data_IF_549799454984
#
_entry.id   IF_549799454984
#
_cell.length_a   1.000
_cell.length_b   1.000
_cell.length_c   1.000
_cell.angle_alpha   90.00
_cell.angle_beta   90.00
_cell.angle_gamma   90.00
#
_symmetry.space_group_name_H-M   'P 1'
#
loop_
_entity.id
_entity.type
_entity.pdbx_description
1 polymer ?
#
# COMPACT_ATOMS: atom_id res chain seq x y z
N UNK A 1 20.89 33.86 4.89
CA UNK A 1 20.17 35.08 4.17
C UNK A 1 19.08 33.85 3.36
N UNK A 2 17.88 33.10 4.30
CA UNK A 2 16.82 32.42 3.55
C UNK A 2 15.80 32.88 3.84
N UNK A 3 15.24 33.63 2.72
CA UNK A 3 13.99 33.86 2.98
C UNK A 3 12.72 32.86 2.48
N UNK A 4 12.08 32.85 3.52
CA UNK A 4 10.94 32.11 3.61
C UNK A 4 10.13 33.00 3.48
N UNK A 5 8.95 33.18 2.39
CA UNK A 5 8.15 34.32 1.68
C UNK A 5 6.83 32.44 2.26
N UNK A 6 5.90 33.35 3.25
CA UNK A 6 4.31 32.46 3.80
C UNK A 6 3.86 33.54 3.30
N UNK A 7 3.14 33.13 2.36
CA UNK A 7 1.85 34.04 1.67
C UNK A 7 0.72 33.19 2.49
N UNK A 8 -0.20 33.83 3.52
CA UNK A 8 -1.02 33.95 4.15
C UNK A 8 -2.72 34.40 3.49
N UNK A 9 -3.36 33.41 3.35
CA UNK A 9 -4.87 34.01 3.29
C UNK A 9 -5.12 34.15 4.26
N UNK A 10 -5.37 35.17 4.83
CA UNK A 10 -5.71 35.96 6.39
C UNK A 10 -7.29 35.75 6.15
N UNK A 11 -8.47 35.30 6.29
CA UNK A 11 -9.75 35.93 6.81
C UNK A 11 -9.81 36.06 8.62
N UNK A 12 -10.04 36.76 9.18
CA UNK A 12 -9.92 37.18 10.49
C UNK A 12 -11.31 36.64 11.07
N UNK A 13 -11.21 35.59 12.23
CA UNK A 13 -12.55 36.13 13.36
C UNK A 13 -11.54 35.63 14.84
N UNK A 14 -11.17 36.50 15.38
CA UNK A 14 -11.08 36.37 16.61
C UNK A 14 -11.57 35.26 17.66
N UNK A 15 -10.60 34.27 18.28
CA UNK A 15 -10.30 34.69 20.13
C UNK A 15 -9.36 33.79 20.47
N UNK A 16 -8.09 34.44 21.43
CA UNK A 16 -7.56 33.78 22.02
C UNK A 16 -7.70 32.50 22.42
N UNK A 17 -6.36 32.01 22.50
CA UNK A 17 -5.68 31.42 23.55
C UNK A 17 -3.75 30.79 23.53
N UNK A 18 -3.68 31.19 24.07
CA UNK A 18 -1.82 31.22 24.27
C UNK A 18 -1.07 29.83 23.04
N UNK A 19 0.16 30.26 23.04
CA UNK A 19 1.41 30.04 22.34
C UNK A 19 1.61 28.44 23.17
N UNK A 20 2.07 27.32 22.35
CA UNK A 20 3.23 26.67 22.77
C UNK A 20 2.87 25.50 21.48
N UNK A 21 4.65 26.44 20.82
CA UNK A 21 5.08 25.67 19.63
C UNK A 21 6.18 24.46 20.46
N UNK A 22 6.18 23.48 20.81
CA UNK A 22 7.02 22.23 20.95
C UNK A 22 7.67 21.90 19.32
N UNK A 23 8.81 22.29 18.97
CA UNK A 23 9.54 21.43 18.38
C UNK A 23 10.01 19.98 18.68
N UNK A 24 9.52 19.37 18.22
CA UNK A 24 10.14 17.51 18.54
C UNK A 24 10.45 16.93 16.82
N UNK A 25 12.24 17.52 16.90
CA UNK A 25 13.02 16.25 15.76
C UNK A 25 12.87 15.09 16.33
N UNK A 26 12.28 13.90 15.66
CA UNK A 26 13.00 12.75 16.27
C UNK A 26 13.09 11.72 14.75
N UNK A 27 14.33 11.14 14.54
CA UNK A 27 14.54 10.48 13.75
C UNK A 27 14.30 9.34 13.87
N UNK A 28 13.72 8.47 12.74
CA UNK A 28 13.49 7.32 12.62
C UNK A 28 14.47 6.55 11.27
N UNK A 29 15.26 5.78 12.36
CA UNK A 29 16.01 4.81 11.99
C UNK A 29 15.72 3.44 11.64
N UNK A 30 15.64 2.86 10.58
CA UNK A 30 16.05 1.49 10.35
C UNK A 30 14.60 0.39 11.47
N UNK A 31 13.90 -0.15 10.45
CA UNK A 31 13.98 -1.82 11.28
C UNK A 31 12.30 -2.13 9.76
N UNK A 32 13.17 -2.39 8.15
CA UNK A 32 12.39 -3.15 7.39
C UNK A 32 13.14 -4.19 7.03
N UNK A 33 13.33 -5.76 7.74
CA UNK A 33 13.49 -6.95 6.69
C UNK A 33 12.61 -7.54 7.22
N UNK A 34 11.98 -7.91 5.87
CA UNK A 34 10.65 -8.61 5.54
C UNK A 34 11.14 -9.79 5.96
N UNK A 35 10.42 -11.18 6.66
CA UNK A 35 10.30 -12.01 7.21
C UNK A 35 8.98 -12.76 6.46
N UNK A 36 8.70 -13.62 5.24
CA UNK A 36 7.68 -14.04 4.71
C UNK A 36 7.13 -14.86 6.09
N UNK A 37 6.30 -13.92 6.88
CA UNK A 37 5.14 -14.93 7.66
C UNK A 37 4.36 -13.56 7.90
N UNK A 38 2.83 -13.86 7.69
CA UNK A 38 2.39 -12.74 7.99
C UNK A 38 1.93 -12.13 9.27
N UNK A 39 2.73 -11.26 9.76
CA UNK A 39 2.72 -10.31 10.80
C UNK A 39 1.76 -9.10 10.37
N UNK A 40 0.28 -9.20 10.74
CA UNK A 40 -0.10 -8.19 10.41
C UNK A 40 0.28 -6.79 11.22
N UNK A 41 1.19 -5.81 10.95
CA UNK A 41 1.45 -4.95 11.72
C UNK A 41 0.28 -3.91 11.41
N UNK A 42 -0.53 -3.95 12.43
CA UNK A 42 -1.43 -3.15 13.38
C UNK A 42 -0.48 -2.82 14.30
N UNK A 43 0.02 -1.44 14.25
CA UNK A 43 0.95 -0.30 15.51
C UNK A 43 -0.63 -0.31 16.68
N UNK A 44 -0.39 -0.96 17.82
CA UNK A 44 -0.95 -0.11 18.73
C UNK A 44 -0.75 0.57 19.34
N UNK A 45 -1.38 1.64 18.67
CA UNK A 45 -1.05 2.93 19.43
C UNK A 45 -0.81 3.63 20.62
N UNK A 46 0.24 4.12 21.01
CA UNK A 46 0.67 4.19 22.41
C UNK A 46 0.06 4.93 23.27
N UNK A 47 0.26 5.55 24.50
CA UNK A 47 -0.76 6.02 25.41
C UNK A 47 -2.09 5.19 26.17
N UNK A 48 -2.25 4.45 27.79
CA UNK A 48 -1.44 5.08 28.53
C UNK A 48 -1.18 3.95 29.33
N UNK A 49 0.14 3.82 30.25
CA UNK A 49 0.25 3.52 31.60
C UNK A 49 -0.53 4.40 32.33
N UNK A 50 -1.96 3.32 32.72
CA UNK A 50 -2.85 3.77 34.06
C UNK A 50 -2.37 2.67 34.81
N UNK A 51 -1.94 3.62 36.16
CA UNK A 51 -1.36 2.70 37.30
C UNK A 51 -2.11 1.82 37.83
N UNK A 52 -2.00 0.22 37.54
CA UNK A 52 -2.93 -1.07 37.65
C UNK A 52 -1.46 -1.72 38.49
N UNK A 53 -1.17 -1.65 39.79
CA UNK A 53 -0.12 -2.20 40.54
C UNK A 53 -1.19 -4.05 40.88
N UNK A 54 -0.73 -4.47 39.74
CA UNK A 54 -0.56 -6.39 39.73
C UNK A 54 -0.08 -6.98 38.65
N UNK A 55 0.19 -6.22 37.27
CA UNK A 55 0.51 -7.00 36.49
C UNK A 55 1.26 -7.95 36.15
N UNK A 56 2.63 -7.57 36.96
CA UNK A 56 3.50 -9.01 36.63
C UNK A 56 3.50 -9.33 38.00
N UNK A 57 2.90 -9.41 38.94
CA UNK A 57 2.18 -10.81 39.64
C UNK A 57 1.80 -12.04 39.23
N UNK A 58 0.70 -11.25 38.56
CA UNK A 58 -0.32 -12.14 37.24
C UNK A 58 0.46 -12.90 36.34
N UNK A 59 1.66 -12.13 35.76
CA UNK A 59 2.18 -13.15 34.69
C UNK A 59 2.58 -14.60 35.32
N UNK A 60 3.27 -14.36 36.06
CA UNK A 60 4.02 -15.30 36.64
C UNK A 60 3.06 -16.96 37.48
N UNK A 61 1.89 -16.40 37.53
CA UNK A 61 1.16 -17.01 38.02
C UNK A 61 -0.11 -18.15 36.71
N UNK A 62 0.36 -17.43 35.32
CA UNK A 62 -0.18 -17.63 34.00
C UNK A 62 0.61 -18.49 33.56
N UNK A 63 2.12 -18.57 33.22
CA UNK A 63 2.87 -19.47 33.04
C UNK A 63 3.02 -21.20 33.63
N UNK A 64 3.00 -21.21 34.44
CA UNK A 64 2.73 -22.28 35.62
C UNK A 64 1.14 -23.22 35.14
N UNK A 65 0.49 -22.33 35.05
CA UNK A 65 -1.31 -22.35 34.29
C UNK A 65 -1.32 -23.10 33.07
N UNK A 66 -0.75 -22.18 32.54
CA UNK A 66 -0.20 -22.17 30.64
C UNK A 66 0.46 -24.14 30.57
N UNK A 67 1.53 -23.91 31.41
CA UNK A 67 2.02 -25.04 31.14
C UNK A 67 0.88 -26.33 31.82
N UNK A 68 0.34 -26.59 33.04
CA UNK A 68 -0.50 -27.32 33.42
C UNK A 68 -1.57 -27.51 32.11
N UNK A 69 -2.26 -26.46 31.85
CA UNK A 69 -3.55 -26.69 30.71
C UNK A 69 -3.11 -27.03 29.12
N UNK A 70 -1.86 -26.72 29.06
CA UNK A 70 -1.14 -27.39 27.58
C UNK A 70 -0.74 -28.62 27.49
N UNK A 71 -0.62 -29.35 29.34
CA UNK A 71 -0.21 -30.57 29.06
C UNK A 71 -1.23 -31.29 29.42
N UNK A 72 -2.73 -30.85 29.80
CA UNK A 72 -4.35 -31.84 29.70
C UNK A 72 -4.88 -31.50 27.83
N UNK A 73 -4.21 -30.60 27.08
CA UNK A 73 -4.74 -30.18 25.89
C UNK A 73 -3.67 -31.34 25.14
N UNK A 74 -3.40 -31.33 25.07
CA UNK A 74 -2.14 -32.46 24.55
C UNK A 74 -1.83 -33.61 24.81
N UNK A 75 -2.51 -33.97 26.41
CA UNK A 75 -2.78 -35.40 26.23
C UNK A 75 -4.05 -36.11 25.79
N UNK A 76 -5.19 -34.78 25.37
CA UNK A 76 -6.75 -34.84 24.81
C UNK A 76 -6.26 -34.90 23.17
N UNK A 77 -5.07 -34.26 22.62
CA UNK A 77 -4.91 -34.04 21.01
C UNK A 77 -4.36 -35.75 20.61
N UNK A 78 -3.46 -36.26 21.94
CA UNK A 78 -2.75 -37.37 21.61
C UNK A 78 -3.85 -38.81 21.89
N UNK A 79 -4.93 -38.45 22.41
CA UNK A 79 -5.85 -39.66 23.03
C UNK A 79 -6.93 -39.48 21.61
N UNK A 80 -7.02 -38.45 21.03
CA UNK A 80 -8.11 -37.64 20.13
C UNK A 80 -9.18 -37.76 21.09
N UNK A 81 -9.21 -37.48 22.17
CA UNK A 81 -10.66 -36.67 23.09
C UNK A 81 -11.10 -35.66 22.65
N UNK A 82 -12.26 -35.99 21.53
CA UNK A 82 -13.17 -35.06 21.42
C UNK A 82 -13.80 -34.47 22.35
N UNK A 83 -14.76 -35.35 23.40
CA UNK A 83 -15.32 -35.15 24.62
C UNK A 83 -14.82 -33.65 25.14
N UNK A 84 -13.16 -33.61 25.55
CA UNK A 84 -12.23 -32.77 25.88
C UNK A 84 -12.78 -31.39 25.90
N UNK A 85 -12.83 -31.31 24.31
CA UNK A 85 -12.76 -30.01 23.33
C UNK A 85 -14.26 -29.43 23.91
N UNK A 86 -15.56 -30.46 23.60
CA UNK A 86 -16.63 -30.21 23.79
C UNK A 86 -17.18 -29.81 25.22
N UNK A 87 -16.71 -30.19 26.24
CA UNK A 87 -16.50 -29.59 27.34
C UNK A 87 -16.11 -28.66 28.11
N UNK A 88 -15.01 -27.84 26.84
CA UNK A 88 -14.09 -27.07 27.59
C UNK A 88 -14.47 -26.07 28.21
N UNK A 89 -15.99 -25.58 28.22
CA UNK A 89 -17.00 -24.83 28.66
C UNK A 89 -17.16 -24.91 30.46
N UNK A 90 -16.83 -26.42 30.85
CA UNK A 90 -17.13 -27.03 32.02
C UNK A 90 -15.79 -26.61 32.77
N UNK A 91 -14.88 -27.10 32.31
CA UNK A 91 -13.24 -27.45 32.58
C UNK A 91 -12.75 -25.56 32.82
N UNK A 92 -13.25 -24.46 31.93
CA UNK A 92 -12.60 -23.35 32.23
C UNK A 92 -13.56 -21.85 33.41
N UNK A 93 -12.85 -22.29 34.69
CA UNK A 93 -14.08 -21.81 35.51
C UNK A 93 -13.54 -20.22 35.79
N UNK A 94 -12.14 -19.54 35.58
CA UNK A 94 -11.64 -18.33 35.94
C UNK A 94 -10.79 -17.55 34.23
N UNK A 95 -11.06 -16.24 34.75
CA UNK A 95 -10.65 -15.57 33.03
C UNK A 95 -8.93 -15.91 32.86
N UNK A 96 -8.03 -16.26 34.07
CA UNK A 96 -6.79 -16.87 33.70
C UNK A 96 -6.62 -17.72 33.13
N UNK A 97 -7.51 -19.24 33.51
CA UNK A 97 -8.40 -20.15 32.49
C UNK A 97 -7.89 -20.11 31.15
N UNK A 98 -9.23 -19.30 31.36
CA UNK A 98 -9.31 -18.73 29.52
C UNK A 98 -8.47 -17.97 28.70
N UNK A 99 -7.35 -17.29 29.32
CA UNK A 99 -6.43 -16.28 28.73
C UNK A 99 -5.38 -17.58 28.49
N UNK A 100 -5.31 -18.28 29.72
CA UNK A 100 -4.22 -19.32 29.00
C UNK A 100 -4.80 -20.68 27.93
N UNK A 101 -5.70 -20.85 27.86
CA UNK A 101 -6.33 -21.79 26.88
C UNK A 101 -6.22 -21.02 25.69
N UNK A 102 -6.64 -19.05 25.12
CA UNK A 102 -6.60 -18.78 24.10
C UNK A 102 -4.73 -18.64 24.08
N UNK A 103 -3.99 -18.64 24.58
CA UNK A 103 -2.58 -18.65 24.01
C UNK A 103 -2.02 -20.08 23.90
N UNK A 104 -3.13 -21.46 24.00
CA UNK A 104 -2.57 -22.28 23.29
C UNK A 104 -3.39 -22.36 22.06
N UNK A 105 -4.50 -21.72 21.62
CA UNK A 105 -4.83 -21.45 20.35
C UNK A 105 -3.49 -20.81 19.69
N UNK A 106 -3.59 -19.91 19.85
CA UNK A 106 -2.50 -18.49 19.27
C UNK A 106 -1.20 -19.10 18.78
N UNK A 107 -0.71 -20.64 19.67
CA UNK A 107 0.81 -20.97 19.41
C UNK A 107 0.99 -22.36 19.29
N UNK A 108 -1.07 -23.00 18.54
CA UNK A 108 -0.99 -24.29 18.08
C UNK A 108 -0.44 -23.67 16.72
N UNK A 109 -0.11 -25.32 16.00
CA UNK A 109 0.37 -25.48 14.47
C UNK A 109 -0.91 -25.86 13.94
N UNK A 110 -0.55 -25.44 12.58
CA UNK A 110 -1.91 -25.74 11.36
C UNK A 110 -2.63 -27.23 11.79
N UNK A 111 -1.68 -27.67 11.87
CA UNK A 111 -2.51 -29.13 11.57
C UNK A 111 -3.38 -29.22 12.62
N UNK A 112 -3.15 -28.89 14.08
CA UNK A 112 -3.98 -29.05 15.25
C UNK A 112 -4.94 -27.91 15.36
N UNK A 113 -5.25 -26.87 14.48
CA UNK A 113 -6.41 -25.78 14.47
C UNK A 113 -7.41 -26.36 14.36
N UNK A 114 -7.90 -27.62 13.74
CA UNK A 114 -8.99 -27.96 13.44
C UNK A 114 -9.76 -28.69 15.06
N UNK A 115 -8.67 -28.87 15.82
CA UNK A 115 -9.44 -29.24 17.34
C UNK A 115 -9.47 -28.13 18.12
N UNK A 116 -8.33 -27.45 17.93
CA UNK A 116 -7.80 -26.56 19.21
C UNK A 116 -8.71 -25.64 18.80
N UNK A 117 -9.02 -24.88 17.67
CA UNK A 117 -10.06 -23.82 17.46
C UNK A 117 -11.37 -23.43 18.18
N UNK A 118 -11.88 -25.20 18.52
CA UNK A 118 -13.18 -25.22 19.38
C UNK A 118 -13.30 -24.27 20.98
N UNK A 119 -11.85 -24.13 21.61
CA UNK A 119 -11.09 -23.26 22.44
C UNK A 119 -11.88 -21.71 22.67
N UNK A 120 -11.25 -21.79 21.16
CA UNK A 120 -12.02 -20.32 21.28
C UNK A 120 -13.55 -19.78 21.52
N UNK A 121 -14.27 -20.48 20.47
CA UNK A 121 -15.98 -20.58 20.80
C UNK A 121 -16.54 -20.78 22.06
N UNK A 122 -15.51 -21.92 22.80
CA UNK A 122 -15.99 -22.15 24.41
C UNK A 122 -15.48 -20.82 25.42
N UNK A 123 -14.67 -20.57 24.88
CA UNK A 123 -14.48 -19.13 25.35
C UNK A 123 -15.29 -18.15 25.27
N UNK A 124 -15.20 -18.02 24.00
CA UNK A 124 -15.97 -16.48 23.90
C UNK A 124 -17.38 -16.69 23.83
N UNK A 125 -18.44 -17.85 24.43
CA UNK A 125 -19.55 -18.11 24.23
C UNK A 125 -19.61 -17.65 25.80
N UNK A 126 -18.67 -17.24 26.60
CA UNK A 126 -19.07 -17.15 28.21
C UNK A 126 -18.98 -15.41 28.62
N UNK A 127 -19.10 -14.11 27.64
CA UNK A 127 -19.55 -13.01 28.31
C UNK A 127 -18.48 -12.64 29.24
N UNK A 128 -17.44 -13.07 29.18
CA UNK A 128 -16.12 -12.24 30.03
C UNK A 128 -15.74 -11.13 29.09
N UNK A 129 -15.92 -9.84 29.49
CA UNK A 129 -15.27 -8.82 28.56
C UNK A 129 -13.73 -8.90 28.35
N UNK A 130 -13.07 -9.11 29.90
CA UNK A 130 -11.65 -9.05 29.62
C UNK A 130 -11.23 -10.19 28.72
N UNK A 131 -11.60 -10.90 28.19
CA UNK A 131 -11.50 -11.98 26.94
C UNK A 131 -11.74 -11.56 26.04
N UNK A 132 -12.99 -10.67 26.05
CA UNK A 132 -13.20 -10.41 24.60
C UNK A 132 -12.38 -10.14 23.39
N UNK A 133 -11.08 -9.02 23.84
CA UNK A 133 -10.87 -8.57 22.96
C UNK A 133 -9.18 -9.47 22.45
N UNK A 134 -9.27 -10.60 23.42
CA UNK A 134 -8.28 -12.00 22.55
C UNK A 134 -9.19 -12.65 21.68
N UNK A 135 -9.89 -12.78 22.41
CA UNK A 135 -11.07 -13.47 21.18
C UNK A 135 -10.79 -12.93 19.83
N UNK A 136 -11.46 -11.84 19.76
CA UNK A 136 -11.43 -10.97 18.53
C UNK A 136 -10.16 -11.08 17.60
N UNK A 137 -9.02 -10.92 18.63
CA UNK A 137 -7.68 -10.69 17.85
C UNK A 137 -6.83 -12.30 17.53
N UNK A 138 -7.53 -12.99 17.92
CA UNK A 138 -7.02 -14.87 17.32
C UNK A 138 -8.57 -15.22 15.92
N UNK A 139 -9.84 -14.87 16.36
CA UNK A 139 -10.61 -14.87 15.60
C UNK A 139 -10.36 -14.16 14.24
N UNK A 140 -9.36 -12.91 13.88
CA UNK A 140 -9.56 -12.45 13.25
C UNK A 140 -8.76 -13.32 11.78
N UNK A 141 -7.27 -13.94 11.89
CA UNK A 141 -6.91 -14.48 10.77
C UNK A 141 -7.55 -15.84 10.82
N UNK A 142 -8.30 -16.10 11.96
CA UNK A 142 -8.67 -17.83 11.81
C UNK A 142 -10.07 -17.59 10.72
N UNK A 143 -10.63 -16.36 10.83
CA UNK A 143 -11.73 -16.52 9.36
C UNK A 143 -11.29 -16.41 8.30
N UNK A 144 -10.34 -16.36 7.68
CA UNK A 144 -9.80 -17.39 6.48
C UNK A 144 -8.47 -17.60 6.34
N UNK A 145 -8.53 -18.90 7.21
CA UNK A 145 -7.68 -20.07 7.50
C UNK A 145 -7.91 -20.83 6.21
N UNK A 146 -6.78 -21.28 5.70
CA UNK A 146 -7.46 -21.62 4.16
C UNK A 146 -7.51 -23.19 4.14
N UNK A 147 -7.51 -23.93 5.01
CA UNK A 147 -6.86 -25.20 4.95
C UNK A 147 -8.03 -25.73 5.51
N UNK A 148 -8.85 -25.40 6.25
CA UNK A 148 -10.30 -25.72 7.23
C UNK A 148 -11.54 -24.63 7.26
N UNK A 149 -12.14 -25.16 7.14
CA UNK A 149 -13.93 -24.83 6.92
C UNK A 149 -14.34 -24.43 8.52
N UNK A 150 -14.19 -25.94 9.11
CA UNK A 150 -14.66 -25.94 10.21
C UNK A 150 -13.69 -24.42 11.34
N UNK A 151 -12.72 -24.58 10.97
CA UNK A 151 -11.80 -23.25 11.55
C UNK A 151 -12.55 -21.89 11.35
N UNK A 152 -12.55 -21.73 10.14
CA UNK A 152 -13.14 -20.40 10.08
C UNK A 152 -15.00 -20.44 10.23
N UNK A 153 -15.32 -21.02 10.65
CA UNK A 153 -16.77 -21.65 11.03
C UNK A 153 -16.88 -21.00 12.34
N UNK A 154 -15.90 -21.60 13.59
CA UNK A 154 -15.52 -21.63 14.80
C UNK A 154 -15.42 -20.36 15.27
N UNK A 155 -14.26 -19.76 14.34
CA UNK A 155 -13.77 -18.29 14.76
C UNK A 155 -15.41 -17.03 14.40
N UNK A 156 -15.85 -17.49 13.22
CA UNK A 156 -17.07 -16.87 13.34
C UNK A 156 -18.01 -16.64 14.00
N UNK A 157 -18.24 -18.17 14.25
CA UNK A 157 -18.99 -18.12 15.60
C UNK A 157 -18.85 -17.55 17.16
N UNK A 158 -17.38 -17.78 17.34
CA UNK A 158 -16.57 -16.98 18.55
C UNK A 158 -16.94 -15.68 18.51
N UNK A 159 -16.65 -14.96 17.21
CA UNK A 159 -16.54 -13.69 17.13
C UNK A 159 -18.04 -12.98 17.43
N UNK A 160 -19.20 -13.97 16.68
CA UNK A 160 -20.17 -13.23 16.90
C UNK A 160 -20.60 -13.42 18.55
N UNK A 161 -20.56 -14.37 19.36
CA UNK A 161 -20.62 -13.95 20.43
C UNK A 161 -20.15 -12.93 21.55
N UNK A 162 -19.07 -12.75 21.03
CA UNK A 162 -18.30 -10.92 21.97
C UNK A 162 -18.39 -10.18 21.39
N UNK A 163 -19.32 -9.99 20.27
CA UNK A 163 -19.94 -8.37 19.37
C UNK A 163 -21.23 -8.21 20.41
N UNK A 164 -21.55 -7.11 20.35
CA UNK A 164 -23.07 -6.50 20.87
C UNK A 164 -23.90 -6.67 19.13
N UNK A 165 -24.82 -7.51 18.85
CA UNK A 165 -25.46 -7.33 18.08
C UNK A 165 -26.75 -5.83 18.04
N UNK A 166 -27.30 -6.03 19.52
CA UNK A 166 -27.97 -5.14 19.55
C UNK A 166 -27.40 -3.89 19.94
N UNK A 167 -26.38 -3.45 19.87
CA UNK A 167 -25.75 -2.29 19.48
C UNK A 167 -25.13 -2.11 18.46
N UNK A 168 -25.08 -2.60 17.77
CA UNK A 168 -24.41 -2.63 16.50
C UNK A 168 -25.16 -3.64 15.15
N UNK A 169 -26.34 -3.19 14.73
CA UNK A 169 -27.14 -4.22 13.50
C UNK A 169 -26.63 -4.80 12.62
N UNK A 170 -25.29 -3.94 12.33
CA UNK A 170 -24.50 -3.57 10.92
C UNK A 170 -23.43 -5.31 11.09
N UNK A 171 -23.31 -5.88 12.55
CA UNK A 171 -22.87 -7.45 12.40
C UNK A 171 -23.40 -8.04 11.97
N UNK A 172 -25.20 -8.45 11.86
CA UNK A 172 -25.63 -9.36 11.32
C UNK A 172 -25.42 -9.16 9.57
N UNK A 173 -25.81 -8.16 9.10
CA UNK A 173 -25.12 -8.02 7.63
C UNK A 173 -23.65 -8.59 7.23
N UNK A 174 -22.65 -8.07 8.26
CA UNK A 174 -20.89 -8.90 8.01
C UNK A 174 -21.12 -10.44 8.21
N UNK A 175 -21.78 -10.80 9.23
CA UNK A 175 -22.06 -12.05 9.36
C UNK A 175 -22.63 -13.26 7.89
N UNK A 176 -23.76 -12.32 7.72
CA UNK A 176 -24.47 -13.03 6.42
C UNK A 176 -23.66 -12.83 4.96
N UNK A 177 -22.58 -11.36 4.70
CA UNK A 177 -21.69 -11.44 3.71
C UNK A 177 -20.62 -12.39 3.99
N UNK A 178 -19.78 -12.77 5.28
CA UNK A 178 -19.13 -13.38 5.54
C UNK A 178 -19.46 -15.21 5.76
N UNK A 179 -20.53 -15.25 5.69
CA UNK A 179 -20.99 -16.60 5.26
C UNK A 179 -21.62 -16.56 3.73
N UNK A 180 -21.89 -15.69 3.21
CA UNK A 180 -22.17 -16.03 1.63
C UNK A 180 -20.88 -16.43 0.55
N UNK A 181 -19.73 -15.44 1.03
CA UNK A 181 -18.29 -15.61 0.88
C UNK A 181 -17.28 -17.18 1.02
N UNK A 182 -18.69 -18.03 1.54
CA UNK A 182 -17.90 -19.39 1.91
C UNK A 182 -18.61 -20.31 0.56
N UNK A 183 -19.42 -19.68 0.37
CA UNK A 183 -19.87 -20.37 -1.22
C UNK A 183 -19.25 -20.64 -2.71
N UNK A 184 -19.12 -21.24 -3.35
CA UNK A 184 -18.27 -21.53 -4.77
C UNK A 184 -19.27 -20.55 -5.77
N UNK A 185 -20.00 -20.36 -5.40
CA UNK A 185 -20.96 -20.14 -6.66
C UNK A 185 -21.53 -18.85 -6.88
N UNK A 186 -21.28 -18.11 -7.70
CA UNK A 186 -21.41 -16.37 -7.84
C UNK A 186 -23.27 -16.40 -7.59
N UNK A 187 -23.92 -16.83 -8.52
CA UNK A 187 -25.27 -16.76 -8.23
C UNK A 187 -26.15 -16.42 -6.61
N UNK A 188 -24.88 -17.42 -5.74
CA UNK A 188 -25.26 -17.77 -4.37
C UNK A 188 -24.65 -16.22 -3.37
N UNK A 189 -23.87 -16.01 -4.08
CA UNK A 189 -23.11 -14.51 -3.36
C UNK A 189 -23.69 -13.08 -4.07
N UNK A 190 -24.21 -12.98 -5.26
CA UNK A 190 -24.46 -11.76 -5.87
C UNK A 190 -25.45 -11.16 -4.74
N UNK A 191 -26.54 -11.85 -4.22
CA UNK A 191 -27.43 -11.01 -3.54
C UNK A 191 -27.25 -10.90 -1.93
N UNK A 192 -25.80 -11.17 -1.90
CA UNK A 192 -25.05 -10.74 -0.92
C UNK A 192 -24.01 -9.50 -0.99
N UNK A 193 -23.79 -9.62 -1.85
CA UNK A 193 -22.77 -8.29 -2.31
C UNK A 193 -22.85 -6.88 -1.88
N UNK A 194 -23.93 -6.05 -2.30
CA UNK A 194 -24.85 -5.06 -1.41
C UNK A 194 -24.67 -4.79 -0.09
N UNK A 195 -24.32 -5.98 0.61
CA UNK A 195 -23.99 -5.65 1.63
C UNK A 195 -22.94 -4.67 2.28
N UNK A 196 -21.58 -5.09 1.08
CA UNK A 196 -20.91 -4.16 1.21
C UNK A 196 -20.89 -2.91 1.49
N UNK A 197 -21.89 -2.50 0.66
CA UNK A 197 -22.15 -0.90 0.40
C UNK A 197 -22.95 -0.45 1.81
N UNK A 198 -23.93 -1.49 2.57
CA UNK A 198 -24.72 -0.96 3.61
C UNK A 198 -23.22 -1.48 4.64
N UNK A 199 -22.03 -1.87 5.00
CA UNK A 199 -21.56 -2.00 5.95
C UNK A 199 -19.85 -0.91 5.41
N UNK A 200 -20.36 -0.38 4.54
CA UNK A 200 -19.31 0.82 3.98
C UNK A 200 -19.77 2.05 4.72
N UNK A 201 -21.34 2.13 4.47
CA UNK A 201 -22.02 3.85 4.12
C UNK A 201 -21.63 4.71 5.63
N UNK A 202 -21.37 3.77 6.88
CA UNK A 202 -21.04 4.31 8.30
C UNK A 202 -19.30 5.48 8.20
N UNK A 203 -18.06 4.66 7.61
CA UNK A 203 -16.87 5.47 7.45
C UNK A 203 -16.98 6.60 6.37
N UNK A 204 -18.04 7.07 6.17
CA UNK A 204 -18.35 8.47 5.62
C UNK A 204 -18.61 9.39 6.36
N UNK A 205 -18.91 9.14 7.55
CA UNK A 205 -19.40 9.73 8.82
C UNK A 205 -19.55 9.09 10.54
N UNK A 206 -18.51 9.62 10.83
CA UNK A 206 -17.98 8.18 12.43
C UNK A 206 -18.57 8.93 13.42
N UNK A 207 -19.35 10.19 12.84
CA UNK A 207 -20.22 10.48 14.07
C UNK A 207 -21.64 9.69 15.03
N UNK A 208 -21.65 8.75 14.40
CA UNK A 208 -22.38 7.70 15.09
C UNK A 208 -21.92 6.41 15.58
N UNK A 209 -22.43 5.91 16.44
CA UNK A 209 -22.66 4.79 17.59
C UNK A 209 -23.37 3.55 16.78
N UNK A 210 -22.35 2.53 16.36
CA UNK A 210 -22.47 1.29 15.65
C UNK A 210 -22.01 0.91 14.10
N UNK A 211 -20.91 1.01 14.10
CA UNK A 211 -19.70 1.22 13.00
C UNK A 211 -19.47 -0.08 13.28
N UNK A 212 -18.93 -0.83 12.15
CA UNK A 212 -18.00 -2.02 12.05
C UNK A 212 -16.07 -1.40 12.01
N UNK A 213 -15.35 -1.81 13.14
CA UNK A 213 -14.48 -1.72 13.13
C UNK A 213 -13.23 -1.77 11.52
N UNK A 214 -12.76 -0.86 10.94
CA UNK A 214 -12.11 -1.23 9.84
C UNK A 214 -11.47 -2.38 9.75
N UNK A 215 -10.92 -2.99 10.69
CA UNK A 215 -9.93 -4.84 11.01
C UNK A 215 -10.87 -5.77 10.42
N UNK A 216 -12.45 -5.79 10.62
CA UNK A 216 -13.42 -6.58 10.11
C UNK A 216 -13.59 -6.30 8.92
N UNK A 217 -13.83 -4.89 8.02
CA UNK A 217 -13.83 -4.73 6.98
C UNK A 217 -12.70 -5.16 5.75
N UNK A 218 -10.95 -5.59 6.06
CA UNK A 218 -10.36 -6.02 6.25
C UNK A 218 -10.39 -7.68 5.63
N UNK A 219 -10.81 -8.18 6.94
CA UNK A 219 -11.47 -9.61 7.08
C UNK A 219 -12.15 -10.42 5.60
N UNK A 220 -13.09 -9.50 5.15
CA UNK A 220 -14.22 -8.98 4.11
C UNK A 220 -13.37 -9.38 2.62
N UNK A 221 -12.45 -7.91 2.69
CA UNK A 221 -12.02 -7.63 1.67
C UNK A 221 -11.29 -8.51 0.99
N UNK A 222 -9.86 -9.55 2.36
CA UNK A 222 -8.99 -10.25 1.92
C UNK A 222 -9.53 -11.87 1.46
N UNK A 223 -10.62 -12.12 2.24
CA UNK A 223 -11.39 -13.09 1.59
C UNK A 223 -11.92 -13.19 0.09
N UNK A 224 -12.77 -12.37 -0.04
CA UNK A 224 -13.59 -12.41 -1.54
C UNK A 224 -12.21 -11.85 -2.66
N UNK A 225 -10.91 -10.73 -2.14
CA UNK A 225 -9.98 -11.22 -3.43
C UNK A 225 -9.75 -12.33 -3.53
N UNK A 226 -9.40 -13.15 -2.53
CA UNK A 226 -8.89 -14.62 -2.62
C UNK A 226 -9.56 -15.66 -2.73
N UNK A 227 -11.08 -14.80 -3.39
CA UNK A 227 -12.54 -16.21 -3.45
C UNK A 227 -11.85 -16.64 -5.37
N UNK A 228 -11.98 -18.17 -5.08
CA UNK A 228 -11.77 -18.94 -5.89
C UNK A 228 -13.11 -18.28 -7.16
N UNK A 229 -13.98 -17.99 -7.31
CA UNK A 229 -14.56 -17.21 -7.91
C UNK A 229 -14.12 -16.01 -8.67
N UNK A 230 -13.55 -15.99 -10.04
CA UNK A 230 -13.00 -14.92 -10.94
C UNK A 230 -14.28 -13.56 -11.07
N UNK A 231 -15.37 -13.78 -10.46
CA UNK A 231 -16.04 -12.71 -10.88
C UNK A 231 -16.49 -12.27 -9.57
N UNK A 232 -16.20 -13.00 -8.55
CA UNK A 232 -16.34 -12.56 -7.37
C UNK A 232 -14.76 -11.38 -6.69
N UNK A 233 -13.93 -11.73 -7.73
CA UNK A 233 -12.41 -11.35 -7.44
C UNK A 233 -12.53 -9.95 -8.00
N UNK A 234 -13.09 -9.91 -9.25
CA UNK A 234 -13.38 -8.53 -9.78
C UNK A 234 -14.03 -7.47 -9.44
N UNK A 235 -15.47 -7.94 -9.28
CA UNK A 235 -16.32 -6.94 -8.17
C UNK A 235 -15.99 -6.53 -7.16
N UNK A 236 -15.12 -7.25 -6.19
CA UNK A 236 -14.46 -6.89 -5.18
C UNK A 236 -13.20 -5.70 -4.96
N UNK A 237 -12.68 -6.05 -6.28
CA UNK A 237 -11.44 -5.10 -6.77
C UNK A 237 -11.97 -4.14 -7.41
N UNK A 238 -13.10 -4.02 -7.95
CA UNK A 238 -14.31 -2.85 -8.41
C UNK A 238 -14.77 -1.96 -7.41
N UNK A 239 -15.08 -2.67 -6.29
CA UNK A 239 -15.95 -2.47 -4.90
C UNK A 239 -14.73 -1.61 -4.25
N UNK A 240 -13.59 -2.10 -4.11
CA UNK A 240 -12.37 -1.50 -3.87
C UNK A 240 -11.84 -0.24 -4.01
N UNK A 241 -11.52 0.11 -5.41
CA UNK A 241 -11.85 1.13 -6.21
C UNK A 241 -12.98 2.26 -5.74
N UNK A 242 -13.94 2.12 -5.25
CA UNK A 242 -14.97 3.26 -5.21
C UNK A 242 -14.64 3.26 -3.76
N UNK A 243 -13.90 2.71 -2.51
CA UNK A 243 -14.11 3.05 -1.18
C UNK A 243 -13.20 4.25 -1.32
N UNK A 244 -13.36 4.61 -0.33
CA UNK A 244 -12.87 6.14 0.31
C UNK A 244 -11.40 5.71 0.88
N UNK A 245 -10.47 6.17 0.61
CA UNK A 245 -8.97 5.65 1.38
C UNK A 245 -8.60 5.92 2.62
N UNK A 246 -9.80 7.01 3.03
CA UNK A 246 -9.50 6.73 5.08
C UNK A 246 -10.06 5.52 5.99
N UNK A 247 -10.89 5.07 4.80
CA UNK A 247 -12.06 3.80 5.62
C UNK A 247 -10.78 2.78 6.07
N UNK A 248 -9.71 2.82 5.37
CA UNK A 248 -8.49 2.33 5.82
C UNK A 248 -7.39 2.36 6.86
N UNK A 249 -7.62 3.49 7.23
CA UNK A 249 -7.48 4.20 8.89
C UNK A 249 -5.67 4.61 8.45
N UNK A 250 -5.22 5.19 7.62
CA UNK A 250 -3.81 5.45 7.05
C UNK A 250 -3.31 4.14 7.25
N UNK A 251 -3.60 3.31 6.94
CA UNK A 251 -2.85 2.37 6.48
C UNK A 251 -2.84 1.64 5.53
N UNK A 252 -1.94 2.22 4.46
CA UNK A 252 -1.79 2.01 3.46
C UNK A 252 -1.54 0.26 2.64
N UNK A 253 -1.05 -0.22 3.47
CA UNK A 253 -0.44 -1.73 3.77
C UNK A 253 -1.83 -2.68 3.13
N UNK A 254 -3.24 -1.86 3.49
CA UNK A 254 -4.77 -3.31 3.34
C UNK A 254 -4.57 -2.68 1.70
N UNK A 255 -4.46 -1.58 0.90
CA UNK A 255 -4.14 -1.97 -0.47
C UNK A 255 -3.57 -1.96 -0.66
N UNK A 256 -2.72 -1.79 -0.47
CA UNK A 256 -0.86 -2.65 -1.14
C UNK A 256 -1.16 -4.11 -1.06
N UNK A 257 -1.17 -4.66 -0.52
CA UNK A 257 -1.34 -6.25 -0.54
C UNK A 257 -2.23 -6.95 -0.36
N UNK A 258 -3.86 -6.04 -0.56
CA UNK A 258 -4.95 -7.19 -1.02
C UNK A 258 -4.80 -6.65 -2.60
N UNK A 259 -5.35 -5.48 -3.12
CA UNK A 259 -5.21 -4.51 -4.48
C UNK A 259 -4.18 -4.80 -5.46
N UNK A 260 -3.27 -4.70 -5.20
CA UNK A 260 -1.75 -4.93 -6.53
C UNK A 260 -1.70 -6.53 -6.33
N UNK A 261 -1.88 -7.18 -5.61
CA UNK A 261 -1.39 -8.72 -6.45
C UNK A 261 -2.46 -9.39 -6.47
N UNK A 262 -3.62 -8.62 -6.53
CA UNK A 262 -5.16 -8.88 -7.19
C UNK A 262 -5.10 -8.44 -8.57
N UNK A 263 -4.30 -7.65 -9.07
CA UNK A 263 -4.24 -6.55 -10.10
C UNK A 263 -3.38 -7.69 -11.22
N UNK A 264 -2.48 -8.45 -10.64
CA UNK A 264 -1.30 -9.36 -11.14
C UNK A 264 -1.48 -10.86 -11.39
N UNK A 265 -2.91 -10.42 -12.39
CA UNK A 265 -3.73 -11.53 -12.66
C UNK A 265 -4.00 -11.52 -13.80
N UNK A 266 -4.10 -12.51 -15.41
CA UNK A 266 -4.62 -12.19 -16.29
C UNK A 266 -5.74 -12.38 -16.33
N UNK A 267 -6.62 -13.26 -15.34
CA UNK A 267 -7.99 -13.76 -15.70
C UNK A 267 -8.57 -12.19 -15.13
N UNK A 268 -8.56 -11.44 -13.95
CA UNK A 268 -9.48 -10.31 -13.55
C UNK A 268 -9.50 -9.40 -15.30
N UNK A 269 -8.07 -9.34 -15.73
CA UNK A 269 -8.23 -8.39 -17.11
C UNK A 269 -8.67 -8.78 -17.94
N UNK A 270 -9.03 -10.23 -18.22
CA UNK A 270 -9.67 -10.91 -19.36
C UNK A 270 -11.30 -10.53 -19.32
N UNK A 271 -11.68 -10.76 -17.84
CA UNK A 271 -13.14 -10.55 -18.07
C UNK A 271 -13.74 -8.88 -17.81
N UNK A 272 -12.62 -8.06 -17.49
CA UNK A 272 -13.29 -6.73 -18.75
C UNK A 272 -13.47 -6.68 -19.85
N UNK A 273 -12.07 -7.55 -20.65
CA UNK A 273 -12.31 -7.45 -22.24
C UNK A 273 -13.69 -7.79 -22.84
N UNK A 274 -13.63 -8.94 -21.73
CA UNK A 274 -15.57 -9.52 -22.37
C UNK A 274 -16.55 -8.83 -21.90
N UNK A 275 -16.54 -8.06 -20.70
CA UNK A 275 -17.62 -7.10 -20.58
C UNK A 275 -17.20 -5.68 -21.07
N UNK A 276 -16.26 -5.30 -21.78
CA UNK A 276 -15.96 -4.18 -22.27
C UNK A 276 -16.06 -3.20 -21.40
N UNK A 277 -15.53 -3.05 -20.07
CA UNK A 277 -15.28 -2.33 -19.17
C UNK A 277 -13.78 -2.05 -18.75
N UNK A 278 -12.62 -2.54 -19.80
CA UNK A 278 -11.48 -2.37 -19.29
C UNK A 278 -11.60 -0.43 -19.11
N UNK A 279 -11.57 0.35 -19.72
CA UNK A 279 -11.25 1.34 -19.79
C UNK A 279 -12.24 2.23 -18.86
N UNK A 280 -13.26 1.72 -18.26
CA UNK A 280 -13.50 2.82 -16.99
C UNK A 280 -12.96 1.91 -15.82
N UNK A 281 -12.45 0.86 -15.59
CA UNK A 281 -12.32 0.21 -14.69
C UNK A 281 -10.66 0.93 -14.59
N UNK A 282 -9.85 1.17 -15.46
CA UNK A 282 -8.53 2.20 -15.57
C UNK A 282 -8.76 3.56 -14.97
N UNK A 283 -10.14 3.87 -15.75
CA UNK A 283 -9.98 5.19 -14.92
C UNK A 283 -10.26 5.44 -13.15
N UNK A 284 -11.35 4.17 -13.32
CA UNK A 284 -11.19 4.43 -11.79
C UNK A 284 -10.66 4.11 -10.87
N UNK A 285 -9.77 3.12 -11.52
CA UNK A 285 -8.05 2.99 -10.54
C UNK A 285 -7.19 4.03 -10.52
N UNK A 286 -7.14 4.99 -11.56
CA UNK A 286 -6.66 6.40 -11.66
C UNK A 286 -7.49 7.52 -10.63
N UNK A 287 -8.51 7.61 -10.50
CA UNK A 287 -9.30 8.17 -9.58
C UNK A 287 -8.92 7.51 -7.96
N UNK A 288 -8.81 6.77 -8.20
CA UNK A 288 -8.72 6.11 -6.99
C UNK A 288 -7.29 6.40 -6.07
N UNK A 289 -6.50 6.24 -6.82
CA UNK A 289 -5.05 6.94 -6.92
C UNK A 289 -4.79 8.17 -6.32
N UNK A 290 -5.76 8.96 -7.22
CA UNK A 290 -5.41 10.25 -7.15
C UNK A 290 -6.30 10.78 -6.14
N UNK A 291 -7.45 10.08 -5.35
CA UNK A 291 -7.75 10.57 -4.23
C UNK A 291 -7.02 10.44 -2.99
N UNK A 292 -6.12 9.14 -3.14
CA UNK A 292 -4.83 8.69 -2.16
C UNK A 292 -3.88 10.35 -1.63
N UNK A 293 -3.62 11.11 -3.18
CA UNK A 293 -2.98 11.97 -2.82
C UNK A 293 -3.75 13.31 -1.81
N UNK A 294 -4.72 13.51 -1.40
CA UNK A 294 -5.47 14.32 -0.85
C UNK A 294 -4.73 14.36 0.83
N UNK A 295 -4.30 13.20 1.38
CA UNK A 295 -4.04 12.71 2.44
C UNK A 295 -1.96 12.68 2.46
N UNK A 296 -1.60 13.69 3.09
CA UNK A 296 -0.34 14.49 3.00
C UNK A 296 0.78 13.64 3.94
N UNK A 297 -0.34 13.35 4.75
CA UNK A 297 0.61 12.46 5.97
C UNK A 297 1.06 10.86 5.65
N UNK A 298 0.23 10.46 4.66
CA UNK A 298 1.08 8.81 4.13
C UNK A 298 1.05 8.90 2.38
N UNK A 299 1.41 9.88 2.54
CA UNK A 299 1.53 10.35 0.75
C UNK A 299 2.82 9.49 0.23
N UNK A 300 3.71 10.24 0.57
CA UNK A 300 5.52 9.85 -0.10
C UNK A 300 5.41 7.80 0.42
N UNK A 301 5.01 7.48 1.55
CA UNK A 301 5.17 5.98 2.26
C UNK A 301 4.34 4.89 1.68
N UNK A 302 2.94 5.47 0.42
CA UNK A 302 2.20 4.81 -0.19
C UNK A 302 2.93 4.89 -1.24
N UNK A 303 3.34 5.58 -2.10
CA UNK A 303 3.70 5.80 -3.70
C UNK A 303 4.93 5.28 -3.80
N UNK A 304 5.72 5.28 -2.40
CA UNK A 304 7.23 4.73 -2.53
C UNK A 304 6.78 3.12 -2.40
N UNK A 305 5.68 1.91 -1.87
CA UNK A 305 5.30 0.75 -1.79
C UNK A 305 5.23 0.51 -2.72
N UNK A 306 3.90 1.59 -3.16
CA UNK A 306 3.69 0.98 -4.52
C UNK A 306 4.23 0.64 -6.26
N UNK A 307 5.34 1.88 -5.79
CA UNK A 307 6.48 1.34 -6.82
C UNK A 307 6.85 0.57 -6.09
N UNK A 308 7.06 -0.08 -4.57
CA UNK A 308 8.23 -1.04 -4.73
C UNK A 308 7.65 -2.42 -4.98
N UNK A 309 6.40 -2.40 -5.60
CA UNK A 309 5.92 -3.75 -5.60
C UNK A 309 5.92 -3.70 -7.50
N UNK A 310 5.94 -2.64 -7.59
CA UNK A 310 6.56 -2.88 -8.87
C UNK A 310 7.94 -3.44 -9.82
N UNK A 311 8.60 -3.59 -8.46
CA UNK A 311 10.26 -4.65 -8.52
C UNK A 311 9.83 -5.89 -8.72
N UNK A 312 8.86 -6.27 -8.32
CA UNK A 312 8.61 -8.11 -8.58
C UNK A 312 8.44 -8.48 -9.63
N UNK A 313 8.01 -9.54 -10.05
CA UNK A 313 7.89 -10.32 -11.07
C UNK A 313 6.23 -9.51 -11.10
N UNK A 314 5.81 -9.70 -12.16
CA UNK A 314 4.63 -8.91 -13.19
C UNK A 314 4.42 -9.64 -14.45
N UNK A 315 3.13 -10.18 -14.30
CA UNK A 315 2.75 -10.71 -15.52
C UNK A 315 2.82 -9.36 -16.40
N UNK A 316 2.96 -9.09 -17.89
CA UNK A 316 3.56 -8.21 -18.47
C UNK A 316 2.41 -7.56 -18.93
N UNK A 317 1.46 -8.09 -19.27
CA UNK A 317 -0.12 -7.66 -19.74
C UNK A 317 -0.48 -6.72 -18.54
N UNK A 318 -0.41 -7.30 -17.49
CA UNK A 318 -1.33 -6.30 -16.05
C UNK A 318 0.13 -5.85 -16.07
N UNK A 319 1.33 -5.39 -16.18
CA UNK A 319 1.96 -3.94 -15.81
C UNK A 319 1.60 -3.19 -16.96
N UNK A 320 1.80 -3.26 -18.22
CA UNK A 320 1.71 -2.60 -19.10
C UNK A 320 0.26 -2.08 -19.04
N UNK A 321 -1.30 -2.92 -18.42
CA UNK A 321 -2.42 -2.27 -18.42
C UNK A 321 -2.40 -1.06 -17.16
N UNK A 322 -1.88 -1.61 -15.78
CA UNK A 322 -1.60 -0.44 -14.89
C UNK A 322 -0.81 0.60 -15.16
N UNK A 323 0.32 0.57 -15.92
CA UNK A 323 1.18 1.69 -16.32
C UNK A 323 0.41 2.48 -17.31
N UNK A 324 -0.88 2.30 -17.81
CA UNK A 324 -1.39 3.84 -18.62
C UNK A 324 -2.45 3.97 -18.02
N UNK A 325 -2.92 3.35 -16.57
CA UNK A 325 -3.71 4.04 -15.29
C UNK A 325 -2.61 5.16 -14.87
N UNK A 326 -1.49 4.82 -14.08
CA UNK A 326 -0.54 5.47 -13.50
C UNK A 326 -0.07 6.60 -13.88
N UNK A 327 -0.15 6.29 -16.12
CA UNK A 327 0.12 7.76 -16.07
C UNK A 327 -0.79 9.00 -15.99
N UNK A 328 -2.01 8.60 -15.70
CA UNK A 328 -3.13 9.81 -15.47
C UNK A 328 -2.81 10.29 -14.12
N UNK A 329 -2.26 9.74 -13.38
CA UNK A 329 -1.65 10.35 -11.62
C UNK A 329 -1.37 12.02 -11.93
N UNK A 330 -2.33 12.28 -10.44
CA UNK A 330 -2.06 14.11 -11.09
C UNK A 330 -0.44 14.00 -10.47
N UNK A 331 0.32 15.25 -11.12
CA UNK A 331 1.51 15.44 -10.77
C UNK A 331 1.89 15.93 -9.67
N UNK A 332 2.75 15.14 -8.54
CA UNK A 332 3.18 15.32 -7.42
C UNK A 332 4.31 14.75 -6.79
N UNK A 333 5.20 16.30 -5.82
CA UNK A 333 6.72 15.62 -5.85
C UNK A 333 6.60 14.73 -4.89
N UNK A 334 6.85 13.34 -4.67
CA UNK A 334 6.82 12.69 -3.57
C UNK A 334 8.40 12.15 -3.47
N UNK A 335 9.48 11.73 -4.83
CA UNK A 335 10.64 11.87 -4.85
C UNK A 335 11.28 12.22 -5.22
N UNK A 336 12.60 11.92 -4.68
CA UNK A 336 14.16 12.78 -5.00
C UNK A 336 15.26 11.74 -5.63
N UNK A 337 16.32 11.73 -5.86
CA UNK A 337 17.71 10.83 -6.21
C UNK A 337 17.63 9.91 -5.55
N UNK A 338 17.29 9.68 -4.19
CA UNK A 338 17.59 8.81 -3.47
C UNK A 338 16.74 7.67 -4.00
N UNK A 339 15.43 7.96 -4.97
CA UNK A 339 14.49 7.05 -4.89
C UNK A 339 14.81 6.54 -6.67
N UNK A 340 16.05 7.07 -7.11
CA UNK A 340 16.35 6.50 -8.57
C UNK A 340 16.99 5.05 -8.68
N UNK A 341 17.10 4.43 -7.61
CA UNK A 341 17.83 2.90 -7.37
C UNK A 341 16.40 1.88 -7.87
N UNK A 342 15.74 2.75 -7.03
CA UNK A 342 14.01 1.56 -7.76
C UNK A 342 13.71 1.97 -8.52
N UNK A 343 13.53 3.41 -9.51
CA UNK A 343 13.64 3.24 -10.94
C UNK A 343 14.04 2.24 -11.72
N UNK A 344 15.60 1.98 -11.55
CA UNK A 344 16.28 1.18 -12.18
C UNK A 344 15.65 -0.16 -11.99
N UNK A 345 15.04 -0.67 -10.77
CA UNK A 345 14.69 -1.87 -10.38
C UNK A 345 13.26 -2.10 -11.29
N UNK A 346 12.33 -1.27 -11.08
CA UNK A 346 11.52 -1.11 -12.18
C UNK A 346 11.44 -1.49 -13.63
N UNK A 347 12.40 -0.46 -14.26
CA UNK A 347 12.92 -0.69 -15.49
C UNK A 347 13.73 -1.91 -15.81
N UNK A 348 14.48 -2.10 -15.05
CA UNK A 348 15.28 -3.14 -15.20
C UNK A 348 14.11 -4.94 -15.00
N UNK A 349 12.85 -5.04 -14.34
CA UNK A 349 11.51 -5.84 -14.73
C UNK A 349 10.53 -6.02 -15.71
N UNK A 350 10.88 -4.71 -16.02
CA UNK A 350 10.00 -4.22 -17.62
C UNK A 350 10.83 -4.56 -18.75
N UNK A 351 11.91 -4.74 -18.99
CA UNK A 351 13.10 -5.28 -19.95
C UNK A 351 12.62 -6.75 -19.69
N UNK A 352 12.71 -7.14 -18.81
CA UNK A 352 11.85 -8.73 -18.65
C UNK A 352 10.88 -9.13 -19.47
N UNK A 353 10.05 -8.25 -20.45
CA UNK A 353 8.84 -8.43 -20.95
C UNK A 353 9.59 -8.68 -22.65
N UNK A 354 9.04 -10.17 -22.91
CA UNK A 354 9.70 -10.23 -24.48
C UNK A 354 8.78 -9.50 -26.03
N UNK A 355 7.49 -8.85 -25.48
CA UNK A 355 7.49 -8.58 -26.37
C UNK A 355 7.71 -7.11 -26.71
N UNK A 356 7.93 -6.87 -27.63
CA UNK A 356 9.08 -5.38 -27.73
C UNK A 356 8.22 -4.24 -27.82
N UNK A 357 7.16 -4.14 -28.48
CA UNK A 357 6.28 -2.77 -28.34
C UNK A 357 5.20 -3.05 -26.76
N UNK A 358 4.82 -3.68 -26.28
CA UNK A 358 4.51 -3.91 -25.09
C UNK A 358 5.82 -3.53 -24.13
N UNK A 359 6.65 -3.94 -23.86
CA UNK A 359 8.03 -3.20 -23.35
C UNK A 359 8.42 -2.02 -23.37
N UNK A 360 7.86 -1.11 -24.61
CA UNK A 360 8.24 0.25 -25.00
C UNK A 360 6.88 1.06 -24.74
N UNK A 361 6.06 0.59 -24.61
CA UNK A 361 4.48 1.36 -24.15
C UNK A 361 4.83 1.44 -22.46
N UNK A 362 5.07 0.39 -21.69
CA UNK A 362 5.33 0.18 -20.34
C UNK A 362 6.63 1.09 -19.79
N UNK A 363 7.60 1.00 -20.16
CA UNK A 363 8.61 1.44 -20.44
C UNK A 363 8.58 3.07 -20.22
N UNK A 364 7.71 3.47 -21.39
CA UNK A 364 7.30 5.25 -21.45
C UNK A 364 6.30 5.58 -20.72
N UNK A 365 5.36 4.36 -20.31
CA UNK A 365 4.36 4.92 -19.23
C UNK A 365 5.08 5.15 -18.05
N UNK A 366 5.93 4.54 -17.44
CA UNK A 366 6.40 3.96 -16.22
C UNK A 366 7.50 5.35 -16.08
N UNK A 367 8.08 6.05 -17.23
CA UNK A 367 9.32 7.05 -17.28
C UNK A 367 8.34 8.42 -17.15
N UNK A 368 6.89 8.41 -17.98
CA UNK A 368 5.92 9.76 -17.46
C UNK A 368 5.82 9.89 -15.93
N UNK A 369 4.86 8.48 -15.24
CA UNK A 369 5.19 8.36 -14.11
C UNK A 369 6.26 9.26 -12.85
N UNK A 370 7.54 8.53 -12.82
CA UNK A 370 8.59 8.96 -12.58
C UNK A 370 9.13 10.28 -12.91
N UNK A 371 8.76 10.75 -13.88
CA UNK A 371 8.50 12.41 -14.04
C UNK A 371 7.51 13.17 -13.55
N UNK A 372 6.39 12.64 -13.57
CA UNK A 372 5.53 13.28 -12.88
C UNK A 372 5.20 13.22 -11.15
N UNK A 373 6.56 12.03 -10.56
CA UNK A 373 6.47 12.36 -9.54
C UNK A 373 7.10 12.05 -8.65
N UNK A 374 8.49 12.77 -9.53
CA UNK A 374 9.83 13.28 -8.89
C UNK A 374 10.03 14.89 -8.49
N UNK A 375 10.57 15.15 -6.99
CA UNK A 375 10.81 16.50 -7.27
C UNK A 375 12.11 17.16 -7.84
N UNK A 376 12.00 17.87 -8.45
CA UNK A 376 13.06 18.39 -9.88
C UNK A 376 14.04 19.59 -8.97
N UNK A 377 15.23 18.96 -8.57
CA UNK A 377 16.34 19.43 -8.36
C UNK A 377 17.26 19.99 -9.58
N UNK A 378 18.17 20.69 -9.20
CA UNK A 378 19.44 20.34 -10.20
C UNK A 378 20.10 19.07 -10.10
N UNK A 379 20.42 18.67 -8.87
CA UNK A 379 21.03 17.42 -8.97
C UNK A 379 20.22 16.08 -9.73
N UNK A 380 18.49 16.36 -9.39
CA UNK A 380 18.10 15.45 -9.65
C UNK A 380 17.77 15.07 -11.11
N UNK A 381 17.57 16.34 -11.73
CA UNK A 381 17.76 16.22 -12.97
C UNK A 381 19.05 15.69 -13.71
N UNK A 382 20.00 15.78 -13.23
CA UNK A 382 21.35 15.31 -14.21
C UNK A 382 21.45 13.64 -13.20
N UNK A 383 21.11 13.86 -12.11
CA UNK A 383 21.28 12.29 -11.61
C UNK A 383 20.15 11.19 -12.36
N UNK A 384 19.42 11.89 -13.01
CA UNK A 384 17.79 10.88 -13.69
C UNK A 384 18.80 11.01 -15.17
N UNK A 385 19.27 11.61 -16.20
CA UNK A 385 19.65 11.77 -17.18
C UNK A 385 20.38 9.41 -17.36
N UNK A 386 21.42 9.25 -16.23
CA UNK A 386 21.12 8.05 -16.71
C UNK A 386 20.33 6.53 -16.81
N UNK A 387 19.02 6.81 -16.37
CA UNK A 387 18.06 6.50 -16.26
C UNK A 387 17.55 6.00 -17.88
N UNK A 388 17.92 6.61 -18.90
CA UNK A 388 17.56 7.01 -19.81
C UNK A 388 17.91 5.92 -20.81
N UNK A 389 19.71 5.49 -20.39
CA UNK A 389 20.32 5.00 -21.03
C UNK A 389 19.54 4.04 -21.98
N UNK A 390 18.87 3.48 -21.49
CA UNK A 390 18.07 2.09 -22.12
C UNK A 390 17.08 1.93 -23.11
N UNK A 391 16.65 3.19 -23.90
CA UNK A 391 15.78 3.49 -24.52
C UNK A 391 16.04 4.26 -25.77
N UNK A 392 16.49 3.20 -26.80
CA UNK A 392 16.89 3.86 -27.72
C UNK A 392 15.76 4.37 -29.20
N UNK A 393 14.10 4.21 -29.02
CA UNK A 393 13.23 4.97 -29.70
C UNK A 393 12.65 5.96 -29.81
N UNK A 394 12.38 6.82 -30.73
CA UNK A 394 12.47 8.05 -30.91
C UNK A 394 10.73 8.54 -30.62
N UNK A 395 10.00 7.68 -30.11
CA UNK A 395 8.64 7.83 -29.53
C UNK A 395 9.11 8.17 -28.06
N UNK A 396 9.36 7.25 -27.98
CA UNK A 396 10.65 7.83 -25.92
C UNK A 396 10.71 8.94 -26.13
N UNK A 397 12.05 9.28 -27.02
CA UNK A 397 12.67 10.62 -26.91
C UNK A 397 11.65 12.07 -27.03
N UNK A 398 10.69 11.62 -28.20
CA UNK A 398 9.35 12.80 -27.89
C UNK A 398 8.50 12.48 -26.90
N UNK A 399 8.12 11.78 -25.91
CA UNK A 399 7.47 11.95 -24.94
C UNK A 399 7.99 12.35 -23.76
N UNK A 400 9.37 11.38 -23.55
CA UNK A 400 10.00 12.53 -22.55
C UNK A 400 10.29 13.68 -22.50
N UNK A 401 10.71 14.69 -24.01
CA UNK A 401 11.31 15.54 -23.81
C UNK A 401 10.15 16.54 -23.54
N UNK A 402 8.47 16.07 -23.90
CA UNK A 402 7.15 16.86 -23.85
C UNK A 402 7.06 16.91 -22.24
N UNK A 403 7.03 15.47 -21.88
CA UNK A 403 6.93 15.21 -20.51
C UNK A 403 7.99 16.26 -19.46
N UNK A 404 8.71 16.47 -19.83
CA UNK A 404 10.21 17.44 -18.66
C UNK A 404 9.91 19.21 -19.20
N UNK A 405 9.61 19.61 -20.59
CA UNK A 405 8.89 20.26 -20.80
C UNK A 405 7.54 20.97 -20.02
N UNK A 406 6.71 20.06 -19.86
CA UNK A 406 5.53 20.40 -19.22
C UNK A 406 5.69 20.62 -17.69
N UNK A 407 6.86 19.60 -17.06
CA UNK A 407 7.08 20.13 -15.59
C UNK A 407 8.27 21.42 -15.39
N UNK A 408 8.88 21.53 -16.37
CA UNK A 408 9.69 22.98 -16.30
C UNK A 408 8.99 24.31 -16.36
N UNK A 409 7.92 23.73 -16.94
CA UNK A 409 6.36 24.67 -16.92
C UNK A 409 6.01 24.84 -16.02
N UNK A 410 5.87 24.12 -15.31
CA UNK A 410 5.29 24.21 -13.39
C UNK A 410 6.16 24.50 -12.46
N UNK A 411 5.75 25.55 -12.15
CA UNK A 411 6.29 26.07 -10.88
C UNK A 411 6.24 25.40 -9.69
N UNK A 412 5.73 24.42 -9.11
CA UNK A 412 4.96 23.95 -8.20
C UNK A 412 6.63 22.67 -7.79
N UNK A 413 6.98 22.07 -9.16
CA UNK A 413 7.78 20.94 -9.15
C UNK A 413 9.09 21.21 -9.51
N UNK A 414 9.31 22.70 -9.84
CA UNK A 414 11.23 22.98 -10.56
C UNK A 414 11.11 24.02 -9.37
N UNK A 415 12.65 23.22 -8.99
CA UNK A 415 13.15 24.37 -7.80
C UNK A 415 14.37 24.30 -9.14
N UNK A 416 14.83 25.00 -10.12
CA UNK A 416 15.88 25.09 -10.61
C UNK A 416 16.30 26.34 -10.78
N UNK A 417 17.62 26.66 -10.85
CA UNK A 417 18.85 27.93 -10.56
C UNK A 417 18.27 28.17 -11.94
N UNK A 418 18.61 29.49 -12.77
CA UNK A 418 18.57 30.14 -14.01
C UNK A 418 20.17 29.98 -14.41
N UNK A 419 20.06 29.33 -15.52
CA UNK A 419 21.29 28.79 -15.96
C UNK A 419 21.66 30.20 -17.30
N UNK A 420 22.43 30.65 -17.54
CA UNK A 420 23.34 30.84 -18.65
C UNK A 420 23.53 29.85 -19.72
N UNK A 421 23.86 30.54 -21.12
CA UNK A 421 24.41 29.52 -21.99
C UNK A 421 25.83 28.79 -21.40
N UNK A 422 26.57 29.82 -21.35
CA UNK A 422 28.12 29.44 -20.83
C UNK A 422 27.73 28.19 -19.00
N UNK A 423 26.84 28.91 -18.66
CA UNK A 423 26.83 27.95 -17.24
C UNK A 423 26.75 26.40 -17.32
N UNK A 424 25.35 26.03 -18.24
CA UNK A 424 24.46 25.28 -18.98
C UNK A 424 25.33 24.65 -19.74
N UNK A 425 26.05 25.15 -20.33
CA UNK A 425 27.54 23.83 -21.55
C UNK A 425 28.59 23.60 -20.52
N UNK A 426 29.15 24.00 -19.49
CA UNK A 426 30.05 23.40 -18.45
C UNK A 426 29.54 22.47 -17.50
N UNK A 427 28.03 22.76 -17.14
CA UNK A 427 27.70 21.43 -16.67
C UNK A 427 27.14 20.28 -17.75
N UNK A 428 26.96 20.04 -18.50
CA UNK A 428 26.63 20.08 -19.31
C UNK A 428 27.97 19.35 -20.03
N UNK A 429 28.95 19.43 -19.97
CA UNK A 429 30.42 19.02 -20.33
C UNK A 429 31.31 17.95 -18.94
N UNK A 430 30.74 18.79 -17.76
CA UNK A 430 31.43 18.14 -16.50
C UNK A 430 31.11 17.01 -16.96
N UNK A 431 29.01 16.45 -16.79
CA UNK A 431 28.18 15.57 -16.62
C UNK A 431 28.63 14.48 -17.80
N UNK A 432 29.39 14.99 -19.30
CA UNK A 432 29.52 13.94 -19.93
C UNK A 432 31.18 13.45 -20.00
N UNK A 433 31.72 13.92 -19.03
CA UNK A 433 33.13 13.43 -18.28
C UNK A 433 32.98 12.35 -17.83
N UNK A 434 31.53 12.37 -17.00
CA UNK A 434 31.47 11.46 -15.70
C UNK A 434 30.42 9.94 -16.49
N UNK A 435 29.87 10.27 -17.08
CA UNK A 435 28.87 9.40 -18.25
C UNK A 435 28.90 8.92 -19.39
N UNK A 436 30.04 9.05 -20.01
CA UNK A 436 30.31 8.62 -21.00
C UNK A 436 29.22 7.91 -21.96
N UNK A 437 28.43 6.91 -21.47
CA UNK A 437 27.45 6.00 -22.12
C UNK A 437 25.93 6.99 -21.97
N UNK A 438 26.19 8.43 -21.38
CA UNK A 438 24.75 9.03 -21.46
C UNK A 438 25.19 10.56 -22.38
N UNK A 439 26.18 10.74 -22.82
CA UNK A 439 25.99 11.83 -23.67
C UNK A 439 25.11 12.23 -24.74
N UNK A 440 24.69 11.46 -24.85
CA UNK A 440 23.19 11.59 -26.06
C UNK A 440 22.00 12.39 -25.37
N UNK A 441 21.91 11.48 -24.20
CA UNK A 441 20.95 12.36 -23.08
C UNK A 441 21.20 13.16 -22.14
N UNK A 442 22.10 13.24 -22.04
CA UNK A 442 22.40 14.56 -21.50
C UNK A 442 22.79 16.13 -22.19
N UNK A 443 23.08 15.83 -23.68
CA UNK A 443 22.82 17.10 -24.71
C UNK A 443 21.62 16.79 -25.15
N UNK A 444 20.62 16.15 -24.89
CA UNK A 444 18.94 16.51 -25.18
C UNK A 444 18.40 16.81 -23.63
N UNK A 445 18.68 16.83 -22.16
CA UNK A 445 18.45 17.54 -21.21
C UNK A 445 18.71 18.72 -21.15
N UNK A 446 20.54 19.31 -21.62
CA UNK A 446 20.66 20.30 -21.97
C UNK A 446 19.81 21.01 -23.22
N UNK A 447 19.54 20.78 -23.96
CA UNK A 447 18.35 21.45 -24.70
C UNK A 447 17.15 21.66 -24.55
N UNK A 448 16.81 20.76 -23.57
CA UNK A 448 15.36 21.18 -23.13
C UNK A 448 15.10 21.89 -21.97
N UNK A 449 16.14 22.21 -21.25
CA UNK A 449 16.67 23.30 -20.18
C UNK A 449 16.60 24.88 -21.24
N UNK A 450 17.39 24.76 -21.98
CA UNK A 450 18.20 25.84 -22.95
C UNK A 450 16.47 26.60 -23.40
N UNK A 451 15.78 25.41 -24.22
CA UNK A 451 14.38 25.66 -24.73
C UNK A 451 13.46 26.41 -23.42
N UNK A 452 13.75 25.86 -22.58
CA UNK A 452 12.61 26.60 -20.89
C UNK A 452 12.96 27.75 -20.56
N UNK A 453 14.27 27.90 -20.19
CA UNK A 453 14.90 29.18 -20.07
C UNK A 453 15.09 30.24 -21.03
N UNK A 454 14.72 30.18 -22.52
CA UNK A 454 14.79 30.92 -23.57
C UNK A 454 16.51 31.52 -23.64
N UNK A 455 17.29 30.68 -23.81
CA UNK A 455 18.70 30.35 -24.13
C UNK A 455 19.11 29.25 -24.85
N UNK A 456 18.21 28.72 -25.63
CA UNK A 456 18.70 27.88 -26.89
C UNK A 456 19.41 28.75 -27.98
N UNK A 457 18.91 30.33 -28.65
CA UNK A 457 19.82 30.65 -29.52
C UNK A 457 21.33 30.67 -29.16
N UNK A 458 21.79 31.36 -27.59
CA UNK A 458 22.79 31.46 -27.09
C UNK A 458 23.40 30.34 -27.10
N UNK A 459 22.92 29.73 -26.71
CA UNK A 459 23.65 28.00 -26.11
C UNK A 459 24.13 27.60 -27.36
N UNK A 460 23.37 27.49 -28.82
CA UNK A 460 23.74 27.19 -30.16
C UNK A 460 25.34 27.65 -30.95
N UNK A 461 24.92 29.34 -30.76
CA UNK A 461 26.13 30.03 -31.30
C UNK A 461 26.85 29.88 -30.13
N UNK A 462 26.96 29.44 -28.85
CA UNK A 462 28.30 29.54 -28.51
C UNK A 462 29.30 27.89 -28.67
N UNK A 463 28.42 26.90 -28.51
CA UNK A 463 28.25 25.48 -29.31
C UNK A 463 29.35 25.57 -30.67
N UNK A 464 28.60 26.08 -30.88
CA UNK A 464 29.42 26.94 -33.09
C UNK A 464 30.64 27.36 -32.68
N UNK A 465 30.27 28.30 -31.94
CA UNK A 465 31.81 29.34 -31.86
C UNK A 465 32.75 28.29 -31.18
N UNK A 466 32.79 27.39 -29.88
CA UNK A 466 33.34 26.36 -29.38
C UNK A 466 34.38 25.62 -30.93
N UNK A 467 33.01 24.73 -31.68
CA UNK A 467 33.43 23.84 -32.50
C UNK A 467 34.52 24.64 -33.87
N UNK A 468 34.21 26.19 -33.80
CA UNK A 468 34.97 26.88 -34.92
C UNK A 468 36.83 26.68 -34.52
N UNK A 469 36.81 27.38 -33.17
CA UNK A 469 37.89 27.40 -32.42
C UNK A 469 38.37 26.11 -32.20
N UNK A 470 37.75 25.07 -32.31
CA UNK A 470 38.69 24.37 -31.80
C UNK A 470 38.67 23.44 -33.24
N UNK A 471 38.32 23.69 -34.16
CA UNK A 471 38.82 23.08 -35.69
C UNK A 471 39.93 24.29 -35.94
N UNK A 472 40.10 25.20 -35.75
CA UNK A 472 41.36 26.67 -35.61
C UNK A 472 42.72 26.03 -35.62
N UNK A 473 42.33 24.66 -34.37
CA UNK A 473 43.78 24.00 -34.13
C UNK A 473 43.99 22.57 -34.88
N UNK A 474 44.97 22.86 -35.31
CA UNK A 474 45.32 21.31 -36.01
C UNK A 474 45.85 20.12 -34.69
N UNK A 475 44.44 19.02 -34.91
CA UNK A 475 45.38 17.81 -33.99
C UNK A 475 46.70 17.88 -34.20
N UNK A 476 47.66 17.63 -32.93
CA UNK A 476 48.84 17.35 -33.15
C UNK A 476 49.15 15.78 -32.83
#
# INVERSE_FOLDING_TARGET
LVKLRIIGAARASSNSHENLIEVRVQGVVNCFRYRRNMDLGLDVGAKTQSDCPNFSAMKMRADGLVNMVRKKVNMALDEKDWTFFGNLGEHCKTVEEALALLQIVETADKDEMDTVCLILLSVGGRGWPEVDEKVKELATPLMNFPSSRLVRKVATAALRSVVSIDSCPLWNEYFVLLNALEESQYHLIQPALPKFDVLLKPFGNPSGDGFIPPRWMYVLFYKATNHPNGWIRLWIVEKLLTVSPHVFGYDPSTILLLLLPALNSTDLFARLIETNEMEDFLNNFSRFLNRIIICDEILGPFYKTLLDVFTSTWNPCSLYLLSTALVRLNAFPAFAEESFPLFKLILASIDQIQHTSLKLCTSVNFMTVFINLTCWSETTIWAFVPLLNGFSSRAFNATVKQAFINIFLDPLQTMMPEYSAYSLQITYLSHCNEHIDSVHWYAMMTWIIAEVQGISDDLFKMVCDTFVQESQFPVQ
#
